data_IF_379848610904
#
_entry.id   IF_379848610904
#
_cell.length_a   1.000
_cell.length_b   1.000
_cell.length_c   1.000
_cell.angle_alpha   90.00
_cell.angle_beta   90.00
_cell.angle_gamma   90.00
#
_symmetry.space_group_name_H-M   'P 1'
#
loop_
_entity.id
_entity.type
_entity.pdbx_description
1 polymer ?
#
# COMPACT_ATOMS: atom_id res chain seq x y z
N UNK A 1 66.01 24.54 43.42
CA UNK A 1 65.79 25.64 42.33
C UNK A 1 65.00 25.15 40.96
N UNK A 2 64.07 25.75 40.68
CA UNK A 2 63.48 25.93 39.38
C UNK A 2 63.00 24.33 38.59
N UNK A 3 61.86 23.77 38.64
CA UNK A 3 60.67 24.29 38.36
C UNK A 3 59.65 23.55 37.77
N UNK A 4 58.34 23.31 37.82
CA UNK A 4 57.08 22.75 37.82
C UNK A 4 56.89 22.40 36.54
N UNK A 5 56.15 20.92 36.17
CA UNK A 5 55.13 20.98 34.76
C UNK A 5 54.92 19.70 35.22
N UNK A 6 53.90 18.29 35.62
CA UNK A 6 52.66 18.64 35.20
C UNK A 6 52.03 18.06 34.37
N UNK A 7 51.99 17.01 34.43
CA UNK A 7 51.10 15.89 33.53
C UNK A 7 50.31 14.45 34.00
N UNK A 8 49.01 15.12 34.75
CA UNK A 8 48.18 14.27 34.91
C UNK A 8 47.52 13.52 33.93
N UNK A 9 47.30 12.43 33.31
CA UNK A 9 47.19 12.02 32.16
C UNK A 9 47.06 9.97 31.91
N UNK A 10 45.77 9.78 32.63
CA UNK A 10 45.04 8.56 32.14
C UNK A 10 44.32 7.74 32.84
N UNK A 11 43.00 8.22 32.99
CA UNK A 11 41.71 7.53 33.43
C UNK A 11 40.69 7.66 32.11
N UNK A 12 41.19 7.27 31.57
CA UNK A 12 40.27 6.84 29.74
C UNK A 12 38.63 5.68 29.98
N UNK A 13 37.90 6.86 30.41
CA UNK A 13 36.61 6.38 29.97
C UNK A 13 36.08 5.02 29.48
N UNK A 14 36.09 4.07 30.63
CA UNK A 14 34.69 3.06 30.30
C UNK A 14 32.90 4.13 30.33
N UNK A 15 32.96 4.87 29.17
CA UNK A 15 31.72 4.95 29.29
C UNK A 15 30.92 4.42 28.13
N UNK A 16 30.54 3.00 28.63
CA UNK A 16 29.83 2.08 27.82
C UNK A 16 28.41 2.94 27.42
N UNK A 17 28.04 3.76 26.40
CA UNK A 17 26.62 4.04 26.62
C UNK A 17 26.02 3.15 26.17
N UNK A 18 25.50 2.16 27.23
CA UNK A 18 23.84 2.41 27.33
C UNK A 18 23.06 3.29 26.49
N UNK A 19 22.94 3.87 25.38
CA UNK A 19 22.12 4.19 24.82
C UNK A 19 20.17 3.16 24.89
N UNK A 20 19.71 3.67 25.84
CA UNK A 20 18.57 2.89 25.76
C UNK A 20 18.03 2.84 24.19
N UNK A 21 17.61 1.44 24.03
CA UNK A 21 16.86 1.65 22.26
C UNK A 21 16.03 2.55 22.36
N UNK A 22 15.59 3.82 21.23
CA UNK A 22 15.07 4.50 21.08
C UNK A 22 13.53 4.45 21.86
N UNK A 23 12.63 4.54 22.86
CA UNK A 23 11.71 4.17 22.72
C UNK A 23 10.71 3.95 21.50
N UNK A 24 9.77 2.76 21.90
CA UNK A 24 9.13 2.32 20.11
C UNK A 24 8.56 3.52 20.50
N UNK A 25 7.96 4.15 18.81
CA UNK A 25 7.37 5.01 18.54
C UNK A 25 6.18 4.98 18.30
N UNK A 26 5.23 6.09 19.52
CA UNK A 26 4.01 5.78 19.61
C UNK A 26 2.88 5.07 18.47
N UNK A 27 2.42 4.23 18.64
CA UNK A 27 1.20 4.15 17.93
C UNK A 27 0.61 4.84 17.22
N UNK A 28 1.30 5.02 15.62
CA UNK A 28 0.51 6.28 15.03
C UNK A 28 -0.67 5.46 13.80
N UNK A 29 -1.20 6.21 13.57
CA UNK A 29 -2.72 6.28 12.59
C UNK A 29 -2.58 6.69 11.84
N UNK A 30 -2.34 7.30 10.46
CA UNK A 30 -2.61 8.27 9.41
C UNK A 30 -3.95 7.77 8.70
N UNK A 31 -4.40 8.57 8.54
CA UNK A 31 -5.61 8.68 7.97
C UNK A 31 -5.45 9.39 6.33
N UNK A 32 -6.49 9.09 5.27
CA UNK A 32 -6.50 10.06 4.48
C UNK A 32 -6.21 11.32 4.38
N UNK A 33 -7.44 12.13 5.35
CA UNK A 33 -7.30 13.47 5.52
C UNK A 33 -5.66 14.05 6.46
N UNK A 34 -5.17 12.62 7.13
CA UNK A 34 -3.65 13.38 7.90
C UNK A 34 -2.83 13.06 7.05
N UNK A 35 -2.97 12.14 5.95
CA UNK A 35 -1.65 11.94 5.00
C UNK A 35 -1.86 13.36 3.60
N UNK A 36 -3.15 13.87 3.39
CA UNK A 36 -3.07 15.07 3.47
C UNK A 36 -2.50 16.86 3.91
N UNK A 37 -3.09 16.53 5.04
CA UNK A 37 -1.96 16.99 5.58
C UNK A 37 -0.99 17.45 6.15
N UNK A 38 -0.38 16.40 5.61
CA UNK A 38 1.38 16.28 5.68
C UNK A 38 2.13 16.07 4.23
N UNK A 39 1.46 16.59 3.36
CA UNK A 39 1.59 16.28 1.86
C UNK A 39 2.02 14.98 1.72
N UNK A 40 1.92 13.73 1.75
CA UNK A 40 2.38 12.43 1.62
C UNK A 40 2.44 11.43 0.43
N UNK A 41 2.97 11.39 -0.09
CA UNK A 41 3.06 10.66 -1.09
C UNK A 41 1.83 9.83 -2.27
N UNK A 42 1.08 9.57 -1.01
CA UNK A 42 -0.01 9.04 -1.10
C UNK A 42 -1.19 9.94 -1.85
N UNK A 43 -1.29 10.94 -1.66
CA UNK A 43 -1.67 12.16 -2.21
C UNK A 43 -0.90 12.88 -3.51
N UNK A 44 -1.48 13.09 -4.34
CA UNK A 44 -0.86 14.09 -5.39
C UNK A 44 -1.66 15.45 -5.53
N UNK A 45 -0.97 16.57 -5.45
CA UNK A 45 -1.82 17.90 -5.51
C UNK A 45 -2.22 18.41 -6.89
N UNK A 46 -3.17 19.31 -7.43
CA UNK A 46 -3.45 19.49 -8.30
C UNK A 46 -1.93 20.05 -8.93
N UNK A 47 -2.04 19.58 -10.35
CA UNK A 47 -0.82 19.98 -11.45
C UNK A 47 0.57 19.48 -10.96
N UNK A 48 0.72 18.47 -10.13
CA UNK A 48 1.28 17.54 -9.38
C UNK A 48 2.27 16.64 -10.37
N UNK A 49 3.19 16.03 -9.86
CA UNK A 49 3.77 15.31 -10.68
C UNK A 49 3.02 13.73 -10.40
N UNK A 50 2.68 12.70 -11.08
CA UNK A 50 2.51 11.60 -10.97
C UNK A 50 3.44 10.69 -11.00
N UNK A 51 3.42 10.17 -10.09
CA UNK A 51 4.41 8.96 -9.70
C UNK A 51 4.60 7.70 -10.90
N UNK A 52 5.45 7.90 -11.53
CA UNK A 52 6.42 7.13 -12.37
C UNK A 52 5.56 7.02 -13.65
N UNK A 53 5.19 8.00 -14.16
CA UNK A 53 4.35 8.65 -15.40
C UNK A 53 4.99 10.05 -15.81
N UNK A 54 6.25 10.41 -15.45
CA UNK A 54 7.07 11.27 -15.84
C UNK A 54 8.31 11.08 -16.51
N UNK A 55 9.12 11.53 -17.27
CA UNK A 55 10.54 11.41 -17.24
C UNK A 55 11.08 11.13 -16.49
N UNK A 56 12.14 10.16 -16.50
CA UNK A 56 12.53 8.85 -17.62
C UNK A 56 11.75 8.18 -17.84
N UNK A 57 10.57 7.97 -16.70
CA UNK A 57 9.68 6.57 -17.30
C UNK A 57 8.99 6.91 -18.41
N UNK A 58 8.38 5.87 -18.90
CA UNK A 58 7.95 5.60 -20.45
C UNK A 58 6.42 6.25 -20.33
N UNK A 59 6.62 7.06 -21.42
CA UNK A 59 5.38 7.94 -21.30
C UNK A 59 3.89 6.66 -22.06
N UNK A 60 3.47 5.57 -21.82
CA UNK A 60 3.21 4.78 -21.62
C UNK A 60 2.12 5.43 -21.54
N UNK A 61 0.90 5.77 -22.77
CA UNK A 61 -0.63 6.07 -22.07
C UNK A 61 -0.17 7.99 -21.46
N UNK A 62 0.82 8.60 -21.46
CA UNK A 62 1.22 9.67 -20.87
C UNK A 62 1.29 10.59 -21.12
N UNK A 63 0.41 11.45 -21.59
CA UNK A 63 0.45 13.02 -22.40
C UNK A 63 1.34 13.94 -21.93
N UNK A 64 1.55 13.72 -20.12
CA UNK A 64 2.23 15.12 -19.12
C UNK A 64 2.48 14.42 -17.90
N UNK A 65 2.28 13.33 -17.84
CA UNK A 65 2.11 12.79 -16.78
C UNK A 65 1.78 13.31 -15.04
N UNK A 66 1.67 14.59 -15.12
CA UNK A 66 0.52 15.46 -14.12
C UNK A 66 -0.96 15.45 -14.34
N UNK A 67 -1.21 15.92 -12.79
CA UNK A 67 -2.16 15.66 -12.45
C UNK A 67 -3.11 16.47 -12.55
N UNK A 68 -4.48 16.47 -13.27
CA UNK A 68 -5.29 17.49 -13.14
C UNK A 68 -5.38 18.97 -12.63
N UNK A 69 -5.49 20.10 -13.21
CA UNK A 69 -5.29 21.58 -12.02
C UNK A 69 -6.52 21.66 -11.21
N UNK A 70 -7.66 21.03 -11.66
CA UNK A 70 -8.71 21.19 -10.18
C UNK A 70 -9.37 20.51 -9.31
N UNK A 71 -8.29 19.50 -9.03
CA UNK A 71 -8.37 18.25 -7.82
C UNK A 71 -7.16 17.43 -7.63
N UNK A 72 -6.82 17.32 -5.74
CA UNK A 72 -6.43 16.29 -6.02
C UNK A 72 -7.02 14.73 -6.21
N UNK A 73 -5.91 14.14 -6.18
CA UNK A 73 -5.90 12.61 -5.99
C UNK A 73 -5.23 11.52 -5.29
N UNK A 74 -5.56 10.08 -5.10
CA UNK A 74 -4.97 9.35 -4.33
C UNK A 74 -4.09 9.00 -5.70
N UNK A 75 -2.73 8.91 -5.42
CA UNK A 75 -1.65 8.48 -6.29
C UNK A 75 -1.57 6.88 -6.30
N UNK A 76 -1.50 6.49 -7.74
CA UNK A 76 -1.39 5.25 -8.34
C UNK A 76 0.07 4.68 -8.32
N UNK A 77 0.28 3.94 -7.69
CA UNK A 77 1.52 2.88 -7.37
C UNK A 77 1.57 1.82 -8.23
N UNK A 78 2.41 1.62 -8.90
CA UNK A 78 2.73 0.16 -9.66
C UNK A 78 3.37 -0.75 -8.71
N UNK A 79 2.79 -1.54 -8.81
CA UNK A 79 3.30 -3.05 -8.07
C UNK A 79 3.46 -4.10 -8.96
N UNK A 80 4.46 -5.24 -8.58
CA UNK A 80 4.03 -6.53 -9.00
C UNK A 80 3.27 -7.47 -8.10
N UNK A 81 2.64 -8.61 -8.45
CA UNK A 81 2.06 -9.85 -7.98
C UNK A 81 1.97 -11.03 -8.71
N UNK A 82 2.34 -11.75 -8.23
CA UNK A 82 2.17 -13.21 -8.64
C UNK A 82 3.04 -13.49 -9.77
N UNK A 83 4.08 -12.44 -10.52
CA UNK A 83 4.49 -12.60 -11.90
C UNK A 83 3.78 -11.71 -12.81
N UNK A 84 2.88 -10.70 -12.38
CA UNK A 84 2.14 -10.24 -13.21
C UNK A 84 2.09 -8.63 -12.61
N UNK A 85 1.59 -7.29 -13.64
CA UNK A 85 1.47 -6.35 -13.35
C UNK A 85 0.58 -6.21 -12.23
N UNK A 86 0.39 -5.14 -11.30
CA UNK A 86 -0.76 -4.60 -10.22
C UNK A 86 -0.41 -3.27 -10.12
N UNK A 87 -1.72 -2.77 -9.17
CA UNK A 87 -1.47 -1.15 -9.22
C UNK A 87 -2.27 -1.14 -7.36
N UNK A 88 -1.93 -0.32 -6.84
CA UNK A 88 -2.90 0.20 -5.38
C UNK A 88 -2.50 1.40 -5.37
N UNK A 89 -3.87 1.44 -4.12
CA UNK A 89 -3.41 3.21 -3.69
C UNK A 89 -3.36 2.86 -2.20
N UNK A 90 -3.10 3.91 -1.78
CA UNK A 90 -2.90 3.63 -0.31
C UNK A 90 -3.93 5.06 0.32
N UNK A 91 -4.47 4.33 1.76
CA UNK A 91 -5.60 4.98 2.17
C UNK A 91 -5.56 5.37 3.47
N UNK A 92 -4.71 4.40 4.07
CA UNK A 92 -4.45 4.25 5.56
C UNK A 92 -2.98 3.93 5.36
N UNK A 93 -1.92 4.38 7.23
CA UNK A 93 -0.76 3.97 7.85
C UNK A 93 -0.84 3.75 8.88
N UNK A 94 -0.75 2.72 9.30
CA UNK A 94 -0.47 2.39 10.85
C UNK A 94 1.04 2.06 11.20
N UNK A 95 1.80 2.93 12.03
CA UNK A 95 2.91 2.76 12.43
C UNK A 95 3.00 1.64 13.73
N UNK A 96 3.48 0.83 14.06
CA UNK A 96 3.97 -0.02 15.28
C UNK A 96 2.26 -0.71 15.65
N UNK A 97 1.28 -0.54 14.92
CA UNK A 97 0.66 -1.44 15.18
C UNK A 97 0.63 -3.23 14.87
N UNK A 98 -0.07 -4.29 16.13
CA UNK A 98 0.33 -5.69 15.81
C UNK A 98 -0.80 -6.61 14.70
N UNK A 99 -2.06 -5.49 14.52
CA UNK A 99 -3.22 -5.94 14.13
C UNK A 99 -4.11 -5.25 14.08
N UNK A 100 -5.05 -4.90 13.23
CA UNK A 100 -6.50 -4.08 12.27
C UNK A 100 -7.38 -5.02 12.49
N UNK A 101 -8.44 -4.24 13.07
CA UNK A 101 -10.04 -5.01 13.30
C UNK A 101 -11.09 -4.17 12.29
N UNK A 102 -11.90 -5.23 11.91
CA UNK A 102 -12.95 -4.90 11.20
C UNK A 102 -14.04 -3.96 12.51
N UNK A 103 -14.44 -3.16 11.94
CA UNK A 103 -15.32 -2.21 13.15
C UNK A 103 -16.87 -2.19 12.58
N UNK A 104 -17.67 -2.06 13.21
CA UNK A 104 -19.44 -2.37 13.08
C UNK A 104 -19.79 -1.14 12.18
N UNK A 105 -20.19 -1.73 11.40
CA UNK A 105 -20.69 -0.39 10.26
C UNK A 105 -22.57 -0.68 10.63
N UNK A 106 -23.06 -0.09 10.96
CA UNK A 106 -24.90 -0.45 11.40
C UNK A 106 -25.45 0.45 9.49
N UNK A 107 -26.24 -0.38 9.23
CA UNK A 107 -27.24 -0.29 8.10
C UNK A 107 -28.55 -0.32 8.08
N UNK A 108 -29.33 1.06 7.84
CA UNK A 108 -30.86 1.03 8.19
C UNK A 108 -31.45 0.59 6.99
N UNK A 109 -31.87 -0.20 6.51
CA UNK A 109 -32.67 -1.57 5.57
C UNK A 109 -34.03 -0.27 5.50
N UNK A 110 -34.59 0.28 6.53
CA UNK A 110 -35.68 0.52 6.06
C UNK A 110 -35.85 2.17 5.65
N UNK A 111 -34.91 2.77 5.54
CA UNK A 111 -34.14 4.03 5.16
C UNK A 111 -33.28 4.32 4.47
N UNK A 112 -33.35 3.57 2.95
CA UNK A 112 -32.62 3.73 1.90
C UNK A 112 -31.40 3.21 2.28
N UNK A 113 -30.99 2.42 3.39
CA UNK A 113 -29.92 1.67 3.41
C UNK A 113 -29.02 3.02 4.02
N UNK A 114 -29.36 3.99 4.53
CA UNK A 114 -28.62 4.85 5.61
C UNK A 114 -27.94 4.49 6.70
N UNK A 115 -26.38 4.57 6.10
CA UNK A 115 -25.31 3.92 6.73
C UNK A 115 -24.69 4.73 8.33
N UNK A 116 -24.13 4.18 9.09
CA UNK A 116 -23.75 4.76 10.68
C UNK A 116 -22.29 3.77 10.99
N UNK A 117 -21.56 4.39 10.83
CA UNK A 117 -20.03 4.10 11.04
C UNK A 117 -20.00 4.08 12.93
N UNK A 118 -19.39 3.28 13.37
CA UNK A 118 -19.44 3.09 14.71
C UNK A 118 -18.52 3.85 15.45
N UNK A 119 -17.30 4.54 14.54
CA UNK A 119 -15.89 5.05 14.75
C UNK A 119 -15.60 5.92 13.63
N UNK A 120 -15.44 7.29 14.12
CA UNK A 120 -14.81 8.23 13.28
C UNK A 120 -13.77 7.89 12.82
N UNK A 121 -13.32 8.74 11.94
CA UNK A 121 -11.21 8.98 11.57
C UNK A 121 -10.66 9.42 12.50
N UNK A 122 -11.05 10.36 13.40
CA UNK A 122 -10.70 11.07 14.87
C UNK A 122 -10.31 9.99 15.40
N UNK A 123 -10.85 8.52 15.72
CA UNK A 123 -10.37 7.58 16.66
C UNK A 123 -9.18 7.18 16.12
N UNK A 124 -8.40 6.58 17.46
CA UNK A 124 -7.34 5.69 17.30
C UNK A 124 -7.52 4.37 17.20
N UNK A 125 -8.68 3.83 17.01
CA UNK A 125 -9.58 2.55 16.76
C UNK A 125 -9.89 2.96 15.84
N UNK A 126 -10.24 3.74 14.67
CA UNK A 126 -10.24 3.69 13.48
C UNK A 126 -9.99 2.46 12.37
N UNK A 127 -10.78 2.21 11.43
CA UNK A 127 -10.29 1.17 10.46
C UNK A 127 -11.14 1.58 9.59
N UNK A 128 -10.55 1.02 7.92
CA UNK A 128 -11.43 1.25 6.96
C UNK A 128 -12.21 -0.01 6.51
N UNK A 129 -12.17 -1.10 7.09
CA UNK A 129 -12.97 -2.00 7.42
C UNK A 129 -14.05 -2.60 8.17
N UNK A 130 -15.12 -3.07 7.76
CA UNK A 130 -16.43 -2.89 8.56
C UNK A 130 -17.03 -4.32 8.12
N UNK A 131 -17.67 -4.94 9.62
CA UNK A 131 -18.28 -5.68 9.67
C UNK A 131 -19.98 -5.10 9.53
N UNK A 132 -20.66 -5.16 8.69
CA UNK A 132 -22.27 -4.83 8.10
C UNK A 132 -22.57 -5.38 9.21
N UNK A 133 -23.95 -4.62 10.12
CA UNK A 133 -25.04 -5.01 10.67
C UNK A 133 -26.39 -4.20 9.95
N UNK A 134 -27.09 -5.13 10.00
CA UNK A 134 -28.56 -4.34 8.93
C UNK A 134 -29.50 -4.63 10.53
N UNK A 135 -30.53 -2.94 10.48
CA UNK A 135 -31.97 -3.38 11.57
C UNK A 135 -32.28 -2.21 10.58
N UNK A 136 -33.90 -2.67 10.76
CA UNK A 136 -34.73 -1.86 10.94
C UNK A 136 -35.75 -1.09 11.95
N UNK A 137 -35.07 0.29 11.26
CA UNK A 137 -35.54 1.29 12.21
C UNK A 137 -36.94 2.13 12.91
N UNK A 138 -37.14 1.74 13.75
CA UNK A 138 -38.42 1.65 14.65
C UNK A 138 -39.39 2.70 14.16
N UNK A 139 -40.39 2.36 13.83
CA UNK A 139 -41.58 3.23 13.72
C UNK A 139 -42.00 4.28 14.67
N UNK A 140 -41.75 5.36 14.44
CA UNK A 140 -41.82 6.65 15.23
C UNK A 140 -40.53 7.01 15.92
N UNK A 141 -39.47 6.57 15.69
CA UNK A 141 -38.38 6.91 16.20
C UNK A 141 -37.53 8.10 15.79
N UNK A 142 -36.77 9.13 16.57
CA UNK A 142 -36.08 9.95 15.21
C UNK A 142 -35.21 9.52 14.59
N UNK A 143 -33.93 9.99 14.03
CA UNK A 143 -33.12 9.84 12.67
C UNK A 143 -31.80 9.19 13.83
N UNK A 144 -31.24 8.29 13.45
CA UNK A 144 -30.34 7.44 14.10
C UNK A 144 -28.66 8.24 13.41
N UNK A 145 -28.17 9.04 14.04
CA UNK A 145 -26.82 9.56 13.41
C UNK A 145 -25.77 9.13 14.36
N UNK A 146 -26.05 8.25 15.25
CA UNK A 146 -24.46 7.48 16.35
C UNK A 146 -24.91 6.21 16.25
N UNK A 147 -23.55 5.22 16.71
CA UNK A 147 -23.95 3.93 16.73
C UNK A 147 -24.93 3.88 17.85
N UNK A 148 -24.33 4.70 18.74
CA UNK A 148 -25.12 4.71 20.65
C UNK A 148 -26.83 5.09 19.77
N UNK A 149 -26.72 5.70 19.05
CA UNK A 149 -28.52 6.19 18.84
C UNK A 149 -29.33 4.10 18.35
N UNK A 150 -28.52 3.34 18.29
CA UNK A 150 -28.48 2.41 17.17
C UNK A 150 -28.79 1.14 18.35
N UNK A 151 -27.66 1.55 19.07
CA UNK A 151 -27.36 0.35 20.29
C UNK A 151 -28.39 0.55 21.67
N UNK A 152 -28.71 1.66 21.87
CA UNK A 152 -29.57 1.89 22.95
C UNK A 152 -31.31 1.61 22.69
N UNK A 153 -31.63 1.85 21.16
CA UNK A 153 -32.56 1.96 20.88
C UNK A 153 -33.04 -0.11 21.00
N UNK A 154 -31.99 -0.76 21.30
CA UNK A 154 -32.10 -2.54 20.79
C UNK A 154 -32.36 -3.05 19.93
N UNK A 155 -32.42 -2.18 19.20
CA UNK A 155 -32.97 -2.49 17.84
C UNK A 155 -32.36 -4.07 17.43
N UNK A 156 -32.94 -5.27 16.49
CA UNK A 156 -32.62 -6.61 16.25
C UNK A 156 -31.42 -6.05 15.33
N UNK A 157 -29.99 -7.00 15.79
CA UNK A 157 -29.13 -6.88 14.16
C UNK A 157 -28.82 -7.78 13.72
N UNK A 158 -28.36 -8.04 12.66
CA UNK A 158 -28.64 -8.75 11.83
C UNK A 158 -27.24 -8.59 10.87
N UNK A 159 -26.13 -9.83 11.36
CA UNK A 159 -24.71 -9.41 10.59
C UNK A 159 -25.18 -9.77 8.89
N UNK A 160 -24.32 -8.80 8.19
CA UNK A 160 -23.87 -9.34 6.67
C UNK A 160 -22.50 -9.37 6.37
N UNK A 161 -22.66 -9.40 4.84
CA UNK A 161 -21.09 -8.98 4.60
C UNK A 161 -20.28 -7.89 4.76
N UNK A 162 -19.19 -8.35 5.14
CA UNK A 162 -18.20 -6.52 5.31
C UNK A 162 -18.29 -5.70 3.99
N UNK A 163 -17.84 -4.59 4.75
CA UNK A 163 -17.50 -3.52 3.53
C UNK A 163 -16.39 -2.88 3.79
N UNK A 164 -15.76 -2.24 2.49
CA UNK A 164 -14.53 -1.96 2.73
C UNK A 164 -14.09 -0.20 1.92
N UNK A 165 -14.42 0.73 3.03
CA UNK A 165 -14.48 2.05 2.96
C UNK A 165 -13.55 3.11 3.60
N UNK A 166 -12.87 3.71 2.90
CA UNK A 166 -12.35 5.32 3.99
C UNK A 166 -13.12 6.38 4.18
N UNK A 167 -13.07 6.53 5.50
CA UNK A 167 -13.49 7.95 5.49
C UNK A 167 -12.91 8.97 5.72
N UNK A 168 -12.91 10.26 4.59
CA UNK A 168 -12.60 11.42 4.30
C UNK A 168 -13.26 12.46 4.27
N UNK A 169 -12.81 13.88 4.44
CA UNK A 169 -13.23 15.00 4.53
C UNK A 169 -13.62 15.37 3.23
N UNK A 170 -12.55 14.67 2.04
CA UNK A 170 -12.45 15.38 1.03
C UNK A 170 -13.17 14.55 -0.07
N UNK A 171 -14.41 15.12 -0.49
CA UNK A 171 -15.35 14.03 -1.51
C UNK A 171 -14.79 14.06 -2.83
N UNK A 172 -13.74 14.88 -3.04
CA UNK A 172 -13.56 14.92 -4.51
C UNK A 172 -11.81 14.21 -4.50
N UNK A 173 -11.60 13.50 -3.74
CA UNK A 173 -10.51 12.84 -3.99
C UNK A 173 -10.76 11.58 -3.96
N UNK A 174 -10.82 11.21 -5.09
CA UNK A 174 -10.60 9.92 -6.06
C UNK A 174 -9.58 9.48 -6.60
N UNK A 175 -9.00 8.40 -7.61
CA UNK A 175 -7.75 8.28 -7.83
C UNK A 175 -7.04 9.73 -8.52
N UNK A 176 -6.11 9.49 -8.75
CA UNK A 176 -4.96 10.39 -9.54
C UNK A 176 -5.63 9.79 -11.55
N UNK A 177 -5.68 11.28 -11.87
CA UNK A 177 -5.61 11.45 -13.18
C UNK A 177 -5.08 12.59 -13.38
N UNK A 178 -4.23 11.93 -15.04
CA UNK A 178 -3.53 12.90 -15.58
C UNK A 178 -4.04 13.83 -16.18
N UNK A 179 -3.90 14.65 -16.75
CA UNK A 179 -3.88 16.04 -17.32
C UNK A 179 -4.66 15.78 -18.70
N UNK A 180 -5.54 16.11 -19.39
CA UNK A 180 -6.28 15.49 -20.79
C UNK A 180 -6.71 14.14 -20.53
N UNK A 181 -6.79 13.10 -19.48
CA UNK A 181 -7.42 11.87 -19.98
C UNK A 181 -8.46 12.10 -18.67
N UNK A 182 -9.10 11.24 -19.29
CA UNK A 182 -10.67 10.73 -18.37
C UNK A 182 -10.66 9.55 -17.39
N UNK A 183 -9.70 9.20 -17.31
CA UNK A 183 -9.62 8.27 -16.31
C UNK A 183 -8.44 8.11 -15.05
N UNK A 184 -8.09 7.60 -14.46
CA UNK A 184 -6.79 7.01 -13.73
C UNK A 184 -6.27 6.26 -14.55
N UNK A 185 -5.21 6.25 -14.76
CA UNK A 185 -4.18 4.90 -15.33
C UNK A 185 -3.05 4.64 -14.74
N UNK A 186 -2.99 3.37 -14.77
CA UNK A 186 -1.49 2.67 -14.16
C UNK A 186 -0.54 3.54 -14.44
N UNK A 187 0.62 3.36 -13.98
CA UNK A 187 1.97 3.88 -13.95
C UNK A 187 2.51 2.79 -15.20
N UNK A 188 3.79 3.48 -15.68
CA UNK A 188 4.52 2.38 -16.65
C UNK A 188 3.81 1.74 -18.09
N UNK A 189 2.55 1.14 -17.64
CA UNK A 189 2.03 0.84 -19.14
C UNK A 189 0.80 1.70 -19.64
N UNK A 190 -0.12 2.81 -18.66
CA UNK A 190 -1.00 3.34 -19.07
C UNK A 190 -2.13 2.82 -19.11
N UNK A 191 -2.20 1.56 -18.54
CA UNK A 191 -3.69 1.13 -18.89
C UNK A 191 -4.44 1.77 -18.04
N UNK A 192 -5.95 1.82 -18.37
CA UNK A 192 -6.83 2.24 -17.30
C UNK A 192 -7.26 1.48 -16.09
N UNK A 193 -7.34 2.43 -14.85
CA UNK A 193 -7.47 1.36 -13.67
C UNK A 193 -9.39 1.97 -13.24
N UNK A 194 -9.81 1.08 -12.41
CA UNK A 194 -10.96 1.33 -11.95
C UNK A 194 -10.73 2.58 -10.67
N UNK A 195 -11.65 3.77 -10.84
CA UNK A 195 -11.59 4.52 -9.67
C UNK A 195 -12.54 4.70 -9.02
N UNK A 196 -12.35 4.55 -7.33
CA UNK A 196 -13.09 4.63 -6.20
C UNK A 196 -14.84 5.22 -6.50
N UNK A 197 -15.73 5.37 -5.98
CA UNK A 197 -16.57 5.88 -5.68
C UNK A 197 -16.61 6.66 -4.47
N UNK A 198 -16.83 7.89 -4.22
CA UNK A 198 -17.54 8.42 -2.71
C UNK A 198 -18.76 8.66 -2.63
N UNK A 199 -19.44 8.11 -1.16
CA UNK A 199 -20.70 8.46 -1.03
C UNK A 199 -20.81 9.09 1.00
N UNK A 200 -21.70 9.11 1.48
CA UNK A 200 -22.21 9.40 2.93
C UNK A 200 -22.32 9.04 3.72
N UNK A 201 -22.50 8.74 4.96
CA UNK A 201 -22.69 7.95 5.97
C UNK A 201 -22.83 8.91 7.29
N UNK A 202 -23.18 8.29 8.33
CA UNK A 202 -22.89 9.01 9.62
C UNK A 202 -21.90 8.24 10.33
N UNK A 203 -21.72 9.29 10.87
CA UNK A 203 -20.42 9.05 11.96
C UNK A 203 -20.42 9.99 13.28
N UNK A 204 -20.06 9.31 14.31
CA UNK A 204 -20.42 10.28 15.93
C UNK A 204 -21.37 11.33 15.86
N UNK A 205 -22.42 10.91 15.54
CA UNK A 205 -23.52 12.44 15.25
C UNK A 205 -23.62 13.08 14.03
N UNK A 206 -22.28 12.89 13.38
CA UNK A 206 -22.63 14.03 11.66
C UNK A 206 -22.17 13.45 10.44
N UNK A 207 -23.01 14.22 9.55
CA UNK A 207 -22.54 13.74 7.84
C UNK A 207 -20.83 13.26 8.07
N UNK A 208 -20.63 12.39 7.34
CA UNK A 208 -19.12 12.18 7.13
C UNK A 208 -19.08 11.75 5.63
N UNK A 209 -17.81 11.97 4.68
CA UNK A 209 -17.94 11.18 3.49
C UNK A 209 -16.63 9.92 3.15
N UNK A 210 -17.00 9.13 2.55
CA UNK A 210 -16.18 7.94 2.57
C UNK A 210 -15.66 7.74 0.91
N UNK A 211 -14.75 6.80 0.54
CA UNK A 211 -14.52 6.15 -0.49
C UNK A 211 -14.84 4.83 -0.24
N UNK A 212 -15.77 4.40 -1.29
CA UNK A 212 -15.78 2.79 -1.25
C UNK A 212 -14.70 2.16 -1.88
N UNK A 213 -13.95 1.60 -1.63
CA UNK A 213 -13.37 0.43 -1.74
C UNK A 213 -14.04 -1.22 -2.36
N UNK A 214 -15.19 -0.96 -2.19
CA UNK A 214 -15.49 -2.10 -2.43
C UNK A 214 -16.57 -3.05 -1.15
N UNK A 215 -16.87 -4.40 -1.40
CA UNK A 215 -17.43 -5.29 -0.12
C UNK A 215 -16.39 -6.25 0.07
N UNK A 216 -16.87 -7.19 1.01
CA UNK A 216 -15.98 -8.27 1.51
C UNK A 216 -15.02 -8.95 0.45
N UNK A 217 -15.74 -8.77 -0.88
CA UNK A 217 -14.67 -9.94 -1.49
C UNK A 217 -13.72 -9.12 -2.36
N UNK A 218 -12.96 -8.04 -1.74
CA UNK A 218 -12.00 -7.00 -1.29
C UNK A 218 -10.86 -7.57 -0.10
N UNK A 219 -11.17 -8.12 0.88
CA UNK A 219 -10.35 -8.30 2.49
C UNK A 219 -11.10 -9.59 3.28
N UNK A 220 -10.69 -10.07 3.92
CA UNK A 220 -11.07 -11.60 4.68
C UNK A 220 -10.60 -10.78 6.40
N UNK A 221 -11.07 -11.38 7.08
CA UNK A 221 -11.13 -11.50 8.72
C UNK A 221 -11.67 -12.80 9.53
N UNK A 222 -11.34 -12.49 10.16
CA UNK A 222 -11.79 -13.92 11.48
C UNK A 222 -13.22 -13.28 12.00
N UNK A 223 -14.06 -13.98 11.96
CA UNK A 223 -15.11 -13.49 12.37
C UNK A 223 -15.43 -13.45 13.93
N UNK A 224 -14.35 -14.04 14.81
CA UNK A 224 -14.52 -14.23 15.73
C UNK A 224 -13.94 -13.11 16.82
N UNK A 225 -12.75 -12.96 16.44
CA UNK A 225 -11.96 -11.91 16.70
C UNK A 225 -11.65 -10.71 15.95
N UNK A 226 -12.52 -10.45 14.67
CA UNK A 226 -12.50 -9.41 13.90
C UNK A 226 -11.09 -9.06 13.31
N UNK A 227 -10.19 -9.79 13.59
CA UNK A 227 -8.85 -9.18 13.07
C UNK A 227 -8.56 -9.35 11.41
N UNK A 228 -8.40 -8.31 10.54
CA UNK A 228 -8.31 -8.63 9.52
C UNK A 228 -7.11 -9.50 8.85
N UNK A 229 -7.16 -9.99 7.78
CA UNK A 229 -6.33 -10.90 7.19
C UNK A 229 -5.43 -9.96 6.70
N UNK A 230 -4.01 -9.83 7.22
CA UNK A 230 -2.50 -8.88 6.53
C UNK A 230 -2.08 -10.09 5.47
N UNK A 231 -1.56 -8.87 4.81
CA UNK A 231 -0.51 -10.21 3.81
C UNK A 231 0.84 -9.09 3.53
N UNK A 232 1.74 -9.72 3.00
CA UNK A 232 2.91 -8.86 3.06
C UNK A 232 3.31 -8.02 1.40
N UNK A 233 3.73 -6.93 1.88
CA UNK A 233 3.72 -6.16 0.51
C UNK A 233 5.54 -5.46 0.83
N UNK A 234 6.28 -6.22 0.06
CA UNK A 234 7.67 -6.59 -0.23
C UNK A 234 8.19 -5.05 -1.04
N UNK A 235 8.90 -4.17 0.19
CA UNK A 235 9.09 -2.93 -0.33
C UNK A 235 11.14 -3.11 -0.71
N UNK A 236 11.97 -2.93 -1.85
CA UNK A 236 12.99 -3.35 -2.23
C UNK A 236 13.93 -2.62 -1.35
N UNK A 237 14.98 -2.90 -1.05
CA UNK A 237 16.00 -2.20 -0.32
C UNK A 237 17.55 -2.35 -0.55
N UNK A 238 18.37 -1.44 -0.79
CA UNK A 238 19.71 -1.77 -0.77
C UNK A 238 20.68 -1.42 0.83
N UNK A 239 21.51 -2.23 1.51
CA UNK A 239 22.32 -1.59 1.91
C UNK A 239 22.82 0.19 2.14
N UNK A 240 22.78 0.41 3.38
CA UNK A 240 23.75 1.98 3.69
C UNK A 240 24.90 0.97 4.07
N UNK A 241 25.83 2.48 4.17
CA UNK A 241 27.16 2.18 4.81
C UNK A 241 27.68 1.53 6.30
N UNK A 242 26.38 0.89 6.57
CA UNK A 242 26.10 0.25 8.03
C UNK A 242 25.68 -0.79 7.65
N UNK A 243 25.05 -1.22 6.69
CA UNK A 243 24.78 -2.90 6.16
C UNK A 243 23.13 -2.58 6.58
N UNK A 244 22.74 -1.51 7.17
CA UNK A 244 20.63 -1.55 7.43
C UNK A 244 19.96 -1.18 5.42
N UNK A 245 19.10 -1.59 5.51
CA UNK A 245 17.96 -1.43 4.70
C UNK A 245 17.99 -0.28 4.80
N UNK A 246 17.91 0.18 3.23
CA UNK A 246 17.07 2.01 2.74
C UNK A 246 16.33 1.15 1.75
N UNK A 247 15.54 1.40 1.61
CA UNK A 247 14.10 1.22 0.68
C UNK A 247 15.00 1.85 -0.69
N UNK A 248 14.20 1.32 -1.70
CA UNK A 248 14.70 2.22 -3.22
C UNK A 248 13.71 2.48 -3.92
N UNK A 249 13.19 3.35 -4.33
CA UNK A 249 12.02 4.21 -5.56
C UNK A 249 11.96 3.27 -6.74
N UNK A 250 11.37 1.87 -6.35
CA UNK A 250 11.08 0.78 -7.14
C UNK A 250 9.55 0.17 -7.00
N UNK A 251 8.78 -0.21 -7.82
CA UNK A 251 7.55 -1.22 -7.64
C UNK A 251 7.32 -2.01 -6.61
N UNK A 252 6.78 -1.77 -5.31
CA UNK A 252 6.94 -3.33 -4.93
C UNK A 252 5.47 -4.52 -4.99
N UNK A 253 6.52 -5.58 -4.28
CA UNK A 253 6.01 -6.61 -4.54
C UNK A 253 4.91 -6.94 -3.35
N UNK A 254 3.37 -7.22 -4.23
CA UNK A 254 2.19 -7.56 -3.01
C UNK A 254 1.69 -9.26 -3.19
N UNK A 255 2.43 -9.52 -1.50
CA UNK A 255 2.03 -11.14 -1.29
C UNK A 255 0.38 -11.30 -1.44
N UNK A 256 0.10 -12.52 -1.12
CA UNK A 256 -1.90 -12.90 -1.47
C UNK A 256 -1.71 -13.94 -0.59
N UNK A 257 -1.29 -14.02 0.82
CA UNK A 257 -1.69 -15.13 1.64
C UNK A 257 -0.94 -14.11 2.73
N UNK A 258 -0.12 -15.06 4.05
CA UNK A 258 0.37 -14.96 5.11
C UNK A 258 1.92 -14.99 4.85
N UNK A 259 3.28 -14.60 5.51
CA UNK A 259 3.82 -15.50 5.06
C UNK A 259 4.37 -16.44 5.12
N UNK A 260 5.02 -17.35 3.81
CA UNK A 260 5.33 -18.48 3.55
C UNK A 260 4.31 -19.28 3.40
N UNK A 261 2.72 -18.74 2.90
CA UNK A 261 1.96 -19.31 2.67
C UNK A 261 1.30 -18.73 1.70
N UNK A 262 1.57 -18.32 0.41
CA UNK A 262 1.13 -17.82 -0.67
C UNK A 262 -0.43 -18.14 -1.22
N UNK A 263 -0.71 -17.44 -1.55
CA UNK A 263 -2.75 -18.07 -1.95
C UNK A 263 -2.41 -18.52 -3.50
N UNK A 264 -1.30 -17.96 -4.15
CA UNK A 264 -1.02 -18.50 -5.52
C UNK A 264 -0.01 -18.74 -5.92
N UNK A 265 0.11 -19.18 -7.23
CA UNK A 265 1.30 -20.11 -7.82
C UNK A 265 2.93 -19.49 -8.26
N UNK A 266 2.50 -18.49 -8.11
CA UNK A 266 3.60 -17.20 -8.87
C UNK A 266 3.24 -16.96 -9.91
N UNK A 267 2.70 -17.35 -10.69
CA UNK A 267 2.03 -16.94 -11.80
C UNK A 267 0.74 -16.44 -12.49
N UNK A 268 0.28 -15.87 -11.93
CA UNK A 268 -1.36 -15.35 -11.37
C UNK A 268 -2.15 -15.99 -10.76
N UNK A 269 -1.91 -17.25 -10.66
CA UNK A 269 -3.50 -18.66 -10.68
C UNK A 269 -3.20 -18.45 -9.11
N UNK A 270 -4.69 -18.05 -8.80
CA UNK A 270 -4.97 -17.46 -7.26
C UNK A 270 -6.10 -18.21 -6.96
N UNK A 271 -6.21 -18.95 -5.33
CA UNK A 271 -7.05 -19.11 -4.43
C UNK A 271 -7.67 -17.37 -3.73
N UNK A 272 -9.04 -17.42 -3.66
CA UNK A 272 -9.59 -16.16 -3.25
C UNK A 272 -9.57 -14.98 -4.05
N UNK A 273 -9.69 -15.72 -5.46
CA UNK A 273 -10.16 -14.60 -6.75
C UNK A 273 -11.38 -14.49 -7.26
N UNK A 274 -12.33 -13.73 -6.62
CA UNK A 274 -13.66 -14.44 -7.21
C UNK A 274 -14.34 -13.66 -8.26
N UNK A 275 -14.72 -13.37 -9.53
CA UNK A 275 -15.13 -12.60 -10.37
C UNK A 275 -14.12 -11.77 -11.14
N UNK A 276 -12.49 -11.63 -10.94
CA UNK A 276 -11.59 -11.08 -11.07
C UNK A 276 -11.39 -10.00 -10.01
N UNK A 277 -11.82 -10.70 -8.74
CA UNK A 277 -11.71 -9.81 -7.22
C UNK A 277 -10.78 -10.01 -6.30
N UNK A 278 -9.41 -9.82 -6.25
CA UNK A 278 -8.96 -10.63 -4.95
C UNK A 278 -9.46 -10.43 -3.86
N UNK A 279 -9.72 -11.13 -2.82
CA UNK A 279 -10.35 -11.00 -1.58
C UNK A 279 -8.71 -11.28 -0.19
N UNK A 280 -7.93 -10.44 -0.81
CA UNK A 280 -6.49 -10.37 -0.24
C UNK A 280 -5.87 -9.05 -0.45
N UNK A 281 -4.57 -8.33 -0.18
CA UNK A 281 -4.13 -7.52 -0.70
C UNK A 281 -4.84 -6.42 -0.57
N UNK A 282 -5.45 -6.19 0.94
CA UNK A 282 -6.58 -4.68 1.07
C UNK A 282 -5.51 -4.50 2.41
N UNK A 283 -5.35 -4.91 3.51
CA UNK A 283 -4.54 -4.81 4.22
C UNK A 283 -2.60 -5.15 4.14
N UNK A 284 -2.03 -4.46 4.43
CA UNK A 284 -0.43 -4.99 4.16
C UNK A 284 0.38 -4.43 5.09
N UNK A 285 1.15 -5.84 5.38
CA UNK A 285 2.70 -5.23 6.14
C UNK A 285 3.71 -5.08 5.50
N UNK A 286 4.48 -3.83 5.49
CA UNK A 286 5.48 -4.02 4.68
C UNK A 286 6.97 -4.42 5.30
N UNK A 287 7.91 -5.34 4.51
CA UNK A 287 8.69 -5.76 4.63
C UNK A 287 9.93 -5.40 3.53
N UNK A 288 10.78 -4.87 4.58
CA UNK A 288 11.74 -4.77 3.67
C UNK A 288 12.69 -5.88 3.14
N UNK A 289 13.21 -5.84 1.76
CA UNK A 289 14.14 -6.82 0.99
C UNK A 289 15.05 -5.84 0.91
N UNK A 290 16.02 -6.46 1.33
CA UNK A 290 17.55 -6.33 1.33
C UNK A 290 17.77 -7.00 0.45
N UNK A 291 18.30 -6.64 -0.95
CA UNK A 291 18.39 -7.46 -1.98
C UNK A 291 19.84 -7.88 -2.09
N UNK A 292 19.71 -9.29 -2.75
CA UNK A 292 21.19 -9.80 -2.91
C UNK A 292 22.36 -8.71 -3.76
N UNK A 293 23.62 -9.16 -3.50
CA UNK A 293 24.51 -8.26 -4.72
C UNK A 293 24.10 -8.23 -5.83
N UNK A 294 23.69 -9.95 -6.34
CA UNK A 294 23.83 -10.34 -7.66
C UNK A 294 22.24 -9.68 -8.58
N UNK A 295 21.91 -9.24 -7.57
CA UNK A 295 20.29 -8.35 -8.30
C UNK A 295 20.46 -7.35 -9.41
N UNK A 296 19.21 -7.16 -9.77
CA UNK A 296 19.46 -6.06 -11.21
C UNK A 296 18.40 -6.05 -11.36
N UNK A 297 17.88 -4.43 -11.88
CA UNK A 297 16.70 -4.22 -12.71
C UNK A 297 16.31 -4.25 -13.99
N UNK A 298 15.36 -4.83 -14.34
CA UNK A 298 15.45 -4.74 -16.17
C UNK A 298 14.66 -3.11 -16.40
N UNK A 299 15.79 -2.90 -17.47
CA UNK A 299 15.35 -1.30 -18.08
C UNK A 299 15.97 -1.73 -19.71
N UNK A 300 14.74 -1.57 -20.77
CA UNK A 300 14.38 -1.87 -21.80
C UNK A 300 16.24 -0.92 -22.39
N UNK A 301 16.54 -1.85 -23.73
CA UNK A 301 17.90 -1.24 -24.20
C UNK A 301 17.16 0.53 -24.98
N UNK A 302 16.07 1.10 -25.24
CA UNK A 302 15.45 2.19 -25.57
C UNK A 302 15.10 3.02 -24.68
N UNK A 303 15.21 2.83 -23.30
CA UNK A 303 14.64 3.62 -22.54
C UNK A 303 16.54 4.03 -21.69
N UNK A 304 17.23 5.00 -22.42
CA UNK A 304 18.43 5.36 -21.32
C UNK A 304 18.25 5.82 -20.63
N UNK A 305 17.74 6.93 -19.99
CA UNK A 305 17.24 8.06 -19.64
C UNK A 305 16.87 7.01 -17.92
N UNK A 306 16.11 6.42 -18.65
CA UNK A 306 15.59 5.54 -17.21
C UNK A 306 16.55 4.53 -16.53
N UNK A 307 17.23 4.32 -17.41
CA UNK A 307 18.95 3.00 -17.23
C UNK A 307 19.41 4.36 -16.18
N UNK A 308 19.85 5.23 -16.64
CA UNK A 308 20.93 6.71 -15.81
C UNK A 308 20.35 6.70 -14.31
N UNK A 309 18.67 7.18 -14.04
CA UNK A 309 18.32 6.97 -13.18
C UNK A 309 17.61 5.57 -11.85
N UNK A 310 18.21 4.36 -12.67
CA UNK A 310 17.64 3.01 -11.98
C UNK A 310 19.73 2.79 -11.25
N UNK A 311 20.75 3.82 -12.44
CA UNK A 311 21.93 3.25 -11.85
C UNK A 311 22.28 4.19 -10.78
N UNK A 312 21.63 5.50 -10.74
CA UNK A 312 21.44 6.51 -9.27
C UNK A 312 21.11 5.74 -8.35
N UNK A 313 20.37 4.83 -8.20
CA UNK A 313 19.71 4.50 -7.29
C UNK A 313 20.39 3.07 -6.49
N UNK A 314 21.84 2.63 -7.30
CA UNK A 314 22.79 2.04 -7.02
C UNK A 314 22.86 0.87 -7.82
N UNK A 315 22.09 0.48 -8.52
CA UNK A 315 22.08 -1.07 -10.14
C UNK A 315 23.44 -0.67 -11.05
N UNK A 316 23.63 -1.98 -11.56
CA UNK A 316 24.06 -1.52 -12.65
C UNK A 316 23.50 -1.29 -13.80
N UNK A 317 21.51 -1.99 -14.07
CA UNK A 317 20.71 -1.81 -15.20
C UNK A 317 21.53 -1.83 -16.16
N UNK A 318 22.20 -3.09 -16.48
CA UNK A 318 22.82 -3.75 -18.09
C UNK A 318 21.72 -3.60 -19.08
N UNK A 319 22.33 -3.17 -20.00
CA UNK A 319 21.60 -3.58 -21.41
C UNK A 319 21.29 -4.81 -21.67
N UNK A 320 20.08 -5.13 -21.67
CA UNK A 320 19.11 -6.13 -21.82
C UNK A 320 19.76 -6.94 -23.68
N UNK A 321 19.93 -7.87 -23.23
CA UNK A 321 20.41 -8.78 -24.34
C UNK A 321 19.17 -8.87 -25.12
N UNK A 322 18.28 -9.24 -24.91
CA UNK A 322 16.29 -8.68 -25.62
C UNK A 322 15.51 -8.13 -24.77
N UNK A 323 14.50 -7.74 -25.44
CA UNK A 323 13.51 -6.58 -24.77
C UNK A 323 12.46 -7.37 -24.52
N UNK A 324 11.62 -7.63 -23.13
CA UNK A 324 10.91 -7.96 -22.69
C UNK A 324 9.88 -6.97 -22.84
N UNK A 325 8.26 -7.35 -23.07
CA UNK A 325 7.42 -6.52 -22.56
C UNK A 325 7.62 -4.92 -21.78
N UNK A 326 6.43 -4.13 -21.39
CA UNK A 326 6.95 -3.43 -20.87
C UNK A 326 6.05 -3.33 -19.74
N UNK A 327 5.62 -5.20 -19.03
CA UNK A 327 4.97 -5.19 -18.14
C UNK A 327 6.42 -5.85 -17.27
N UNK A 328 7.40 -5.95 -17.46
CA UNK A 328 8.89 -5.72 -16.97
C UNK A 328 9.44 -4.98 -16.67
N UNK A 329 9.04 -3.64 -17.19
CA UNK A 329 9.74 -2.78 -17.06
C UNK A 329 9.83 -2.10 -15.25
N UNK A 330 11.14 -2.17 -14.97
CA UNK A 330 11.73 -1.52 -13.59
C UNK A 330 11.13 -3.22 -12.67
N UNK A 331 11.07 -4.50 -12.82
CA UNK A 331 11.54 -5.60 -12.45
C UNK A 331 11.88 -6.21 -11.75
N UNK A 332 12.56 -6.37 -10.90
CA UNK A 332 13.68 -6.89 -10.28
C UNK A 332 14.36 -8.52 -10.36
N UNK A 333 15.31 -8.61 -10.70
CA UNK A 333 15.42 -9.79 -11.00
C UNK A 333 17.10 -10.20 -9.91
N UNK A 334 16.79 -11.65 -9.25
CA UNK A 334 17.54 -12.02 -8.05
C UNK A 334 19.18 -12.20 -8.64
N UNK A 335 19.30 -12.62 -10.28
CA UNK A 335 20.36 -12.84 -10.62
C UNK A 335 20.69 -12.15 -11.84
N UNK A 336 20.26 -10.35 -12.20
CA UNK A 336 20.09 -9.39 -12.59
C UNK A 336 21.43 -9.23 -13.36
N UNK A 337 22.58 -8.99 -12.54
CA UNK A 337 23.57 -8.19 -13.50
C UNK A 337 24.27 -9.59 -14.01
N UNK A 338 23.81 -10.76 -14.21
CA UNK A 338 24.26 -11.57 -15.25
C UNK A 338 23.48 -11.93 -16.35
N UNK A 339 22.12 -12.48 -15.77
CA UNK A 339 20.80 -12.96 -16.65
C UNK A 339 20.30 -11.61 -17.55
N UNK A 340 20.40 -10.28 -17.54
CA UNK A 340 20.05 -9.68 -17.68
C UNK A 340 21.16 -9.05 -19.13
N UNK A 341 22.19 -9.72 -18.99
CA UNK A 341 22.84 -9.14 -20.22
C UNK A 341 22.79 -10.56 -21.04
N UNK A 342 22.66 -11.71 -20.65
CA UNK A 342 22.65 -12.70 -21.27
C UNK A 342 21.38 -13.34 -21.94
N UNK A 343 20.50 -13.24 -21.06
CA UNK A 343 19.11 -13.74 -21.64
C UNK A 343 17.95 -13.26 -20.60
N UNK A 344 17.66 -12.32 -20.67
CA UNK A 344 16.15 -11.46 -19.61
C UNK A 344 15.01 -12.59 -19.53
N UNK A 345 14.78 -13.21 -20.27
CA UNK A 345 13.57 -14.42 -20.44
C UNK A 345 13.77 -15.85 -19.15
N UNK A 346 15.15 -15.76 -19.10
CA UNK A 346 15.39 -16.71 -17.82
C UNK A 346 15.90 -16.28 -16.79
N UNK A 347 15.92 -14.89 -16.50
CA UNK A 347 15.93 -14.64 -15.39
C UNK A 347 15.56 -14.89 -14.09
N UNK A 348 15.74 -15.51 -13.00
CA UNK A 348 14.93 -15.25 -11.90
C UNK A 348 14.49 -13.97 -11.03
N UNK A 349 12.69 -13.92 -11.46
CA UNK A 349 12.53 -12.95 -11.27
C UNK A 349 12.20 -12.65 -9.48
N UNK A 350 12.07 -11.41 -8.72
CA UNK A 350 11.42 -11.16 -7.72
C UNK A 350 9.87 -10.74 -7.96
N UNK A 351 8.82 -11.42 -8.07
CA UNK A 351 7.94 -10.33 -8.81
C UNK A 351 6.69 -10.90 -7.88
N UNK A 352 6.60 -12.11 -7.10
CA UNK A 352 5.69 -12.37 -6.68
C UNK A 352 6.13 -13.29 -4.97
N UNK A 353 5.00 -13.19 -4.19
CA UNK A 353 5.98 -13.80 -2.84
C UNK A 353 6.17 -14.92 -2.72
N UNK A 354 6.02 -16.31 -3.83
CA UNK A 354 6.74 -17.28 -3.68
C UNK A 354 8.02 -17.37 -4.32
N UNK A 355 8.47 -15.90 -5.00
CA UNK A 355 9.77 -16.02 -5.72
C UNK A 355 10.91 -15.48 -4.21
N UNK A 356 10.05 -14.58 -4.03
CA UNK A 356 10.93 -13.33 -3.04
C UNK A 356 10.61 -14.41 -1.60
N UNK A 357 10.24 -15.69 -1.46
CA UNK A 357 10.18 -16.04 0.20
C UNK A 357 10.98 -17.69 -0.40
N UNK A 358 11.24 -18.06 -1.50
CA UNK A 358 12.25 -18.52 -1.88
C UNK A 358 13.48 -18.63 -2.51
N UNK A 359 13.54 -17.04 -3.02
CA UNK A 359 15.32 -17.05 -3.46
C UNK A 359 15.86 -16.03 -2.70
N UNK A 360 15.14 -15.12 -1.97
CA UNK A 360 15.31 -14.47 -0.99
C UNK A 360 15.63 -15.02 0.48
N UNK A 361 17.21 -14.97 0.82
CA UNK A 361 17.53 -15.87 2.35
C UNK A 361 16.34 -14.81 3.24
N UNK A 362 15.99 -15.98 4.43
CA UNK A 362 14.82 -14.95 5.34
C UNK A 362 15.53 -14.21 5.95
N UNK A 363 16.77 -13.98 6.72
CA UNK A 363 17.36 -12.66 7.81
C UNK A 363 17.39 -11.76 6.59
N UNK A 364 17.50 -11.96 5.45
CA UNK A 364 17.10 -10.28 4.26
C UNK A 364 15.72 -9.64 4.38
N UNK A 365 14.51 -11.00 4.60
CA UNK A 365 13.55 -9.99 4.61
C UNK A 365 12.92 -9.37 5.92
N UNK A 366 12.77 -8.07 6.54
CA UNK A 366 12.38 -7.66 7.33
C UNK A 366 11.46 -7.02 7.62
N UNK A 367 10.33 -7.63 8.69
CA UNK A 367 9.25 -7.16 8.84
C UNK A 367 9.37 -6.10 9.66
N UNK A 368 8.64 -5.36 9.12
CA UNK A 368 8.71 -3.25 9.33
C UNK A 368 7.42 -3.75 10.47
N UNK A 369 7.30 -2.55 11.00
CA UNK A 369 6.29 -1.75 12.24
C UNK A 369 4.82 -1.44 11.12
N UNK A 370 5.17 -1.43 10.06
CA UNK A 370 3.76 -0.41 8.98
C UNK A 370 3.14 -1.28 8.76
N UNK A 371 1.86 -1.29 8.42
CA UNK A 371 0.64 -1.47 7.72
C UNK A 371 0.17 -0.47 7.05
N UNK A 372 -0.37 -0.56 6.45
CA UNK A 372 -0.96 0.15 5.25
C UNK A 372 -2.37 -0.49 4.13
N UNK A 373 -3.44 0.09 4.65
CA UNK A 373 -4.55 -0.24 3.20
C UNK A 373 -4.26 0.68 2.49
N UNK A 374 -3.97 -0.50 1.58
CA UNK A 374 -3.76 -0.49 -0.04
C UNK A 374 -5.05 -1.24 -0.88
N UNK A 375 -6.18 -1.03 -1.62
CA UNK A 375 -6.91 -1.22 -2.45
C UNK A 375 -5.93 -1.62 -3.40
N UNK A 376 -6.17 -2.59 -4.05
CA UNK A 376 -5.58 -3.12 -5.08
C UNK A 376 -6.49 -2.67 -6.48
N UNK A 377 -6.36 -2.13 -7.25
CA UNK A 377 -6.45 -1.53 -8.26
C UNK A 377 -6.42 -2.25 -9.47
N UNK A 378 -5.48 -3.25 -9.82
CA UNK A 378 -5.43 -3.75 -10.73
C UNK A 378 -4.45 -4.84 -10.40
N UNK A 379 -4.75 -5.78 -11.20
CA UNK A 379 -4.54 -7.45 -10.40
C UNK A 379 -3.66 -8.01 -11.73
N UNK A 380 -3.03 -8.80 -11.90
CA UNK A 380 -2.98 -9.94 -13.18
C UNK A 380 -3.03 -8.99 -14.64
N UNK A 381 -2.88 -7.68 -14.35
CA UNK A 381 -2.86 -6.74 -15.65
C UNK A 381 -4.25 -6.96 -15.68
N UNK A 382 -5.14 -6.78 -15.19
CA UNK A 382 -6.89 -6.70 -15.23
C UNK A 382 -6.80 -5.61 -14.06
N UNK A 383 -8.05 -4.45 -14.77
CA UNK A 383 -8.64 -3.20 -13.38
C UNK A 383 -9.42 -4.57 -12.50
N UNK A 384 -9.56 -3.90 -11.27
CA UNK A 384 -9.70 -5.03 -10.41
C UNK A 384 -11.60 -3.95 -9.96
N UNK A 385 -12.56 -4.31 -10.42
CA UNK A 385 -13.97 -3.21 -10.28
C UNK A 385 -13.75 -2.89 -8.74
N UNK A 386 -14.30 -1.93 -8.63
CA UNK A 386 -15.01 -1.26 -7.52
C UNK A 386 -16.70 -1.71 -7.67
N UNK A 387 -16.83 -2.32 -6.28
CA UNK A 387 -18.39 -2.86 -6.51
C UNK A 387 -19.62 -2.53 -5.41
#
# INVERSE_FOLDING_TARGET
MNGRGGIAAAAALLAAACAAPPAPDPWTLSTIDTLERRHDPAIVEPGGTLALLQSPYPAVGAKTGLQQTSQRGLTIFPAFSEGKPAAYMTTETWDNFDVVWAQPLYVDITRQNQAIFAIDASSRFYSPYWQVFLYSHPSGAPEFRDARDVLDAHVPLSPNSGKFCAITRDQTLLGAIQQGDGAPLRPLNGDPVTAPKSASAYAAGNDVSFIDLGNAQRFTFDPVTLVVDETPLYAFALPDANGFPVEVDLPKVGGTGPPHSPRCNGSGTCTGVIGGIPEFGALWRVHDVLLPVAADVYVPANLPALRDKVRAMGFTAPVPASSLGDDFILRVAVDGKTCLAADPSKCTWLDSQNQIESQVVEWRVTRTGRLVTCPLIEFNGKPVPFR
#
